data_IF_750522856273
#
_entry.id   IF_750522856273
#
_cell.length_a   1.000
_cell.length_b   1.000
_cell.length_c   1.000
_cell.angle_alpha   90.00
_cell.angle_beta   90.00
_cell.angle_gamma   90.00
#
_symmetry.space_group_name_H-M   'P 1'
#
loop_
_entity.id
_entity.type
_entity.pdbx_description
1 polymer ?
#
# COMPACT_ATOMS: atom_id res chain seq x y z
N UNK A 1 -5.08 -12.60 -26.03
CA UNK A 1 -5.12 -10.96 -26.65
C UNK A 1 -4.71 -10.12 -25.16
N UNK A 2 -3.43 -9.82 -25.23
CA UNK A 2 -2.95 -9.15 -24.02
C UNK A 2 -3.97 -7.80 -24.42
N UNK A 3 -4.04 -7.19 -23.67
CA UNK A 3 -4.48 -5.89 -23.81
C UNK A 3 -3.75 -4.91 -23.67
N UNK A 4 -2.71 -4.63 -24.09
CA UNK A 4 -1.63 -3.57 -23.93
C UNK A 4 -2.51 -2.06 -23.40
N UNK A 5 -2.83 -2.50 -21.98
CA UNK A 5 -3.23 -0.99 -21.22
C UNK A 5 -2.03 -0.46 -21.08
N UNK A 6 -2.35 1.26 -21.77
CA UNK A 6 -0.81 2.35 -21.32
C UNK A 6 -1.60 3.61 -21.12
N UNK A 7 -1.01 3.78 -19.78
CA UNK A 7 -1.24 5.05 -18.78
C UNK A 7 -1.24 6.15 -19.93
N UNK A 8 -2.14 6.96 -19.91
CA UNK A 8 -2.23 8.40 -20.67
C UNK A 8 -1.79 9.45 -19.32
N UNK A 9 -2.88 8.81 -18.45
CA UNK A 9 -2.70 10.29 -17.41
C UNK A 9 -2.91 9.78 -16.10
N UNK A 10 -2.84 10.42 -14.99
CA UNK A 10 -2.75 9.69 -13.35
C UNK A 10 -3.23 11.13 -12.56
N UNK A 11 -4.13 10.93 -11.80
CA UNK A 11 -4.55 12.18 -10.99
C UNK A 11 -5.10 11.49 -10.07
N UNK A 12 -5.41 12.44 -8.76
CA UNK A 12 -6.08 11.91 -7.22
C UNK A 12 -7.01 12.81 -7.16
N UNK A 13 -7.75 12.05 -6.04
CA UNK A 13 -9.49 12.67 -5.73
C UNK A 13 -9.68 11.30 -4.75
N UNK A 14 -10.50 12.46 -4.07
CA UNK A 14 -10.91 11.40 -3.02
C UNK A 14 -10.34 10.67 -1.86
N UNK A 15 -8.90 10.25 -1.73
CA UNK A 15 -8.03 9.78 -1.11
C UNK A 15 -7.96 8.47 -2.27
N UNK A 16 -8.34 8.74 -3.62
CA UNK A 16 -8.28 7.41 -4.54
C UNK A 16 -6.71 7.87 -5.64
N UNK A 17 -6.07 6.69 -6.40
CA UNK A 17 -5.50 7.45 -7.72
C UNK A 17 -6.35 6.59 -8.46
N UNK A 18 -6.09 7.42 -9.73
CA UNK A 18 -7.12 7.41 -10.69
C UNK A 18 -5.92 7.10 -12.29
N UNK A 19 -6.27 6.00 -13.17
CA UNK A 19 -4.98 5.88 -14.33
C UNK A 19 -6.09 6.32 -15.52
N UNK A 20 -6.05 6.95 -16.82
CA UNK A 20 -6.69 6.85 -17.79
C UNK A 20 -5.72 6.59 -18.87
N UNK A 21 -6.37 5.42 -19.57
CA UNK A 21 -5.37 4.70 -20.39
C UNK A 21 -5.73 5.73 -22.17
N UNK A 22 -5.12 4.94 -22.55
CA UNK A 22 -4.72 5.13 -23.98
C UNK A 22 -6.00 5.29 -24.94
N UNK A 23 -7.17 4.70 -24.85
CA UNK A 23 -8.26 5.05 -24.98
C UNK A 23 -9.97 5.64 -24.22
N UNK A 24 -8.93 6.31 -23.40
CA UNK A 24 -9.73 7.12 -22.54
C UNK A 24 -10.70 6.11 -21.50
N UNK A 25 -10.38 4.76 -20.96
CA UNK A 25 -11.01 4.23 -20.18
C UNK A 25 -10.52 4.98 -18.96
N UNK A 26 -11.05 4.96 -18.09
CA UNK A 26 -11.17 5.12 -16.66
C UNK A 26 -10.91 4.19 -15.64
N UNK A 27 -9.65 3.60 -14.70
CA UNK A 27 -9.17 2.78 -13.93
C UNK A 27 -8.94 3.74 -12.49
N UNK A 28 -9.65 2.90 -11.60
CA UNK A 28 -9.36 3.91 -10.05
C UNK A 28 -9.06 2.55 -9.21
N UNK A 29 -7.79 3.29 -8.19
CA UNK A 29 -8.21 2.77 -6.60
C UNK A 29 -8.03 3.15 -5.61
N UNK A 30 -8.21 3.02 -4.43
CA UNK A 30 -7.89 3.49 -3.00
C UNK A 30 -6.47 3.24 -2.93
N UNK A 31 -6.04 4.97 -2.33
CA UNK A 31 -4.71 4.45 -1.80
C UNK A 31 -3.77 3.97 -1.04
N UNK A 32 -4.95 3.40 0.19
CA UNK A 32 -4.46 2.42 1.05
C UNK A 32 -3.62 1.38 0.45
N UNK A 33 -4.06 0.82 -1.24
CA UNK A 33 -3.47 0.18 -2.08
C UNK A 33 -1.73 0.40 -2.29
N UNK A 34 -1.22 1.82 -2.34
CA UNK A 34 0.09 2.25 -2.56
C UNK A 34 0.06 2.92 -0.96
N UNK A 35 0.29 2.31 -0.11
CA UNK A 35 1.07 3.14 1.49
C UNK A 35 2.25 4.59 1.53
N UNK A 36 2.56 3.83 0.03
CA UNK A 36 3.75 5.30 0.06
C UNK A 36 2.99 6.60 -0.59
N UNK A 37 2.38 6.83 -1.25
CA UNK A 37 1.44 7.13 -1.89
C UNK A 37 0.49 7.92 -0.78
N UNK A 38 -0.09 7.02 0.19
CA UNK A 38 -1.30 6.95 1.02
C UNK A 38 -0.54 8.33 1.93
N UNK A 39 0.57 7.96 1.88
CA UNK A 39 1.60 8.63 3.38
C UNK A 39 2.18 10.03 2.44
N UNK A 40 2.37 9.89 1.11
CA UNK A 40 2.69 11.04 0.67
C UNK A 40 2.18 12.45 0.32
N UNK A 41 2.94 13.74 0.52
CA UNK A 41 2.09 15.23 0.52
C UNK A 41 1.21 15.05 -0.98
N UNK A 42 0.65 15.90 -1.08
CA UNK A 42 0.17 16.56 -2.68
C UNK A 42 1.25 16.81 -3.04
N UNK A 43 2.07 17.58 -2.85
CA UNK A 43 3.52 18.20 -3.66
C UNK A 43 3.96 16.95 -4.19
N UNK A 44 3.98 16.02 -3.64
CA UNK A 44 5.18 14.76 -3.47
C UNK A 44 4.51 13.48 -4.83
N UNK A 45 2.76 13.54 -4.44
CA UNK A 45 1.88 13.12 -5.64
C UNK A 45 1.85 13.57 -6.66
N UNK A 46 1.90 15.11 -6.96
CA UNK A 46 1.78 15.76 -8.26
C UNK A 46 3.32 15.86 -8.97
N UNK A 47 4.60 15.23 -8.76
CA UNK A 47 5.92 15.01 -8.96
C UNK A 47 5.94 13.38 -10.03
N UNK A 48 5.45 12.65 -11.04
CA UNK A 48 5.30 11.53 -10.94
C UNK A 48 5.68 11.43 -12.89
N UNK A 49 6.72 10.45 -12.90
CA UNK A 49 6.76 9.90 -14.44
C UNK A 49 6.25 9.11 -14.96
N UNK A 50 5.21 8.90 -16.09
CA UNK A 50 5.07 7.73 -16.87
C UNK A 50 6.54 7.38 -17.44
N UNK A 51 6.51 6.21 -18.05
CA UNK A 51 7.86 5.70 -18.63
C UNK A 51 7.42 5.96 -20.31
N UNK A 52 8.35 5.58 -21.27
CA UNK A 52 7.85 5.49 -21.96
C UNK A 52 7.20 4.95 -22.72
N UNK A 53 6.98 3.51 -22.15
CA UNK A 53 6.52 2.35 -22.76
C UNK A 53 4.99 2.72 -22.25
N UNK A 54 4.63 3.64 -21.18
CA UNK A 54 3.51 3.99 -20.40
C UNK A 54 2.98 2.85 -19.90
N UNK A 55 3.85 1.65 -19.50
CA UNK A 55 2.96 0.81 -18.62
C UNK A 55 3.81 0.35 -17.07
N UNK A 56 4.83 1.65 -16.82
CA UNK A 56 4.67 2.22 -15.15
C UNK A 56 4.48 3.47 -14.97
N UNK A 57 4.28 3.72 -14.09
CA UNK A 57 4.57 5.10 -13.37
C UNK A 57 5.00 5.60 -12.30
N UNK A 58 6.72 6.34 -11.87
CA UNK A 58 7.41 6.45 -10.84
C UNK A 58 7.12 7.93 -10.32
N UNK A 59 7.30 7.79 -9.18
CA UNK A 59 7.43 9.05 -8.35
C UNK A 59 8.62 8.77 -7.27
N UNK A 60 9.67 9.84 -8.07
CA UNK A 60 10.77 9.42 -7.43
C UNK A 60 11.35 9.70 -6.31
N UNK A 61 10.69 10.80 -5.65
CA UNK A 61 11.17 11.54 -4.54
C UNK A 61 10.77 10.31 -2.93
N UNK A 62 9.52 9.15 -3.68
CA UNK A 62 9.00 8.52 -2.24
C UNK A 62 9.58 7.04 -2.75
N UNK A 63 10.42 6.56 -3.98
CA UNK A 63 10.34 5.80 -4.38
C UNK A 63 9.66 4.55 -4.34
N UNK A 64 7.83 5.23 -5.27
CA UNK A 64 7.12 4.18 -5.15
C UNK A 64 6.69 4.12 -6.97
N UNK A 65 6.90 2.93 -7.49
CA UNK A 65 6.60 2.47 -8.79
C UNK A 65 5.08 1.87 -9.02
N UNK A 66 4.47 2.29 -9.67
CA UNK A 66 3.48 1.23 -10.04
C UNK A 66 3.33 0.95 -11.90
N UNK A 67 2.90 -0.59 -11.77
CA UNK A 67 2.94 -1.07 -12.79
C UNK A 67 1.46 -0.27 -13.56
N UNK A 68 1.19 -0.58 -14.48
CA UNK A 68 -0.52 -0.32 -15.21
C UNK A 68 -1.25 -1.20 -14.55
N UNK A 69 -1.10 -2.94 -14.15
CA UNK A 69 -1.65 -4.06 -14.21
C UNK A 69 -2.24 -3.99 -12.57
N UNK A 70 -1.75 -2.92 -11.75
CA UNK A 70 -2.35 -2.52 -10.55
C UNK A 70 -3.30 -2.29 -10.64
N UNK A 71 -3.89 -1.36 -11.24
CA UNK A 71 -5.14 -0.68 -11.96
C UNK A 71 -5.73 -1.52 -12.09
N UNK A 72 -5.80 -2.44 -12.48
CA UNK A 72 -6.68 -3.50 -13.01
C UNK A 72 -7.50 -4.26 -11.71
N UNK A 73 -6.69 -4.35 -10.97
CA UNK A 73 -7.37 -5.03 -9.21
C UNK A 73 -8.48 -3.57 -8.77
N UNK A 74 -9.39 -4.94 -8.41
CA UNK A 74 -11.04 -3.62 -7.62
C UNK A 74 -10.90 -3.98 -6.17
N UNK A 75 -9.84 -4.06 -5.82
CA UNK A 75 -9.98 -4.97 -4.02
C UNK A 75 -9.51 -3.31 -3.45
N UNK A 76 -10.55 -3.33 -2.15
CA UNK A 76 -11.07 -2.20 -1.90
C UNK A 76 -11.05 -2.23 -0.14
N UNK A 77 -10.84 -1.35 0.82
CA UNK A 77 -9.90 -1.98 2.27
C UNK A 77 -10.73 -2.40 2.89
N UNK A 78 -10.72 -3.32 3.53
CA UNK A 78 -11.13 -3.76 4.82
C UNK A 78 -10.50 -3.47 6.23
N UNK A 79 -10.82 -2.91 7.05
CA UNK A 79 -10.76 -2.27 8.39
C UNK A 79 -11.10 -3.18 9.37
N UNK A 80 -12.01 -4.06 8.92
CA UNK A 80 -12.73 -5.14 9.81
C UNK A 80 -11.59 -6.61 10.10
N UNK A 81 -10.45 -6.70 9.50
CA UNK A 81 -10.09 -8.05 9.44
C UNK A 81 -8.71 -7.69 11.13
N UNK A 82 -8.43 -9.02 11.40
CA UNK A 82 -7.71 -9.31 12.74
C UNK A 82 -5.90 -8.21 12.89
N UNK A 83 -5.77 -7.75 11.86
CA UNK A 83 -4.91 -7.36 11.83
C UNK A 83 -4.56 -5.66 11.80
N UNK A 84 -5.87 -5.64 11.10
CA UNK A 84 -6.41 -3.94 11.34
C UNK A 84 -6.83 -3.67 12.76
N UNK A 85 -7.80 -4.79 13.40
CA UNK A 85 -7.99 -4.47 14.58
C UNK A 85 -6.66 -4.40 15.76
N UNK A 86 -6.24 -4.82 15.77
CA UNK A 86 -4.75 -5.15 16.65
C UNK A 86 -4.13 -3.50 16.53
N UNK A 87 -3.77 -2.83 15.37
CA UNK A 87 -3.14 -2.02 15.19
C UNK A 87 -4.02 -0.78 15.55
N UNK A 88 -5.27 -0.75 15.07
CA UNK A 88 -6.25 0.17 15.58
C UNK A 88 -6.31 0.37 17.31
N UNK A 89 -6.68 -0.86 17.98
CA UNK A 89 -6.44 -1.17 19.23
C UNK A 89 -5.15 -0.35 20.24
N UNK A 90 -4.03 -0.45 19.65
CA UNK A 90 -2.46 -0.33 19.78
C UNK A 90 -2.19 1.28 18.81
N UNK A 91 -2.56 1.97 19.12
CA UNK A 91 -1.94 3.86 17.94
C UNK A 91 -0.92 3.91 18.26
N UNK A 92 0.03 3.34 19.83
CA UNK A 92 1.03 3.29 19.70
C UNK A 92 2.08 2.84 18.96
N UNK A 93 1.59 1.88 18.55
CA UNK A 93 2.65 0.74 17.59
C UNK A 93 3.33 1.58 16.39
N UNK A 94 4.63 1.38 16.41
CA UNK A 94 5.17 1.81 15.40
C UNK A 94 5.25 0.87 13.95
N UNK A 95 4.50 1.17 12.93
CA UNK A 95 4.35 -0.24 11.61
C UNK A 95 5.61 -0.19 11.11
N UNK A 96 6.39 0.88 10.84
CA UNK A 96 7.66 0.52 10.53
C UNK A 96 8.50 -0.17 11.25
N UNK A 97 8.55 0.58 12.79
CA UNK A 97 9.53 -0.76 13.71
C UNK A 97 9.07 -2.11 13.77
N UNK A 98 7.66 -2.43 13.71
CA UNK A 98 6.93 -3.98 13.77
C UNK A 98 7.40 -4.49 12.17
N UNK A 99 7.20 -3.77 11.00
CA UNK A 99 7.91 -4.57 9.94
C UNK A 99 9.29 -4.99 10.14
N UNK A 100 10.19 -3.91 10.30
CA UNK A 100 11.68 -4.23 10.87
C UNK A 100 12.08 -5.29 11.49
N UNK A 101 11.73 -5.17 12.47
CA UNK A 101 11.71 -6.80 13.25
C UNK A 101 11.06 -8.09 13.19
N UNK A 102 10.03 -7.93 12.27
CA UNK A 102 9.46 -9.06 11.21
C UNK A 102 10.22 -9.21 9.86
N UNK A 103 11.21 -8.17 9.53
CA UNK A 103 12.33 -8.74 8.14
C UNK A 103 11.15 -8.22 7.03
N UNK A 104 10.00 -7.78 7.21
CA UNK A 104 9.47 -7.89 5.77
C UNK A 104 8.98 -5.94 5.32
N UNK A 105 9.09 -6.05 3.99
CA UNK A 105 8.15 -4.61 3.47
C UNK A 105 7.52 -3.60 4.53
N UNK A 106 7.74 -2.58 4.88
CA UNK A 106 6.60 -1.76 5.50
C UNK A 106 5.22 -1.74 4.83
N UNK A 107 5.27 -1.39 3.26
CA UNK A 107 4.03 -0.95 2.70
C UNK A 107 3.46 -2.57 2.28
N UNK A 108 4.07 -3.87 2.69
CA UNK A 108 3.43 -5.24 2.54
C UNK A 108 2.48 -5.01 3.79
N UNK A 109 3.13 -4.74 5.31
CA UNK A 109 2.29 -4.45 6.57
C UNK A 109 1.31 -3.54 6.62
N UNK A 110 1.47 -2.72 5.93
CA UNK A 110 0.15 -1.63 5.51
C UNK A 110 -1.00 -1.93 5.11
N UNK A 111 -0.60 -2.89 3.73
CA UNK A 111 -1.44 -3.26 2.89
C UNK A 111 -2.27 -4.47 3.69
N UNK A 112 -1.48 -5.05 4.69
CA UNK A 112 -2.67 -6.16 5.79
C UNK A 112 -3.41 -4.91 6.66
N UNK A 113 -2.84 -4.46 7.12
CA UNK A 113 -3.72 -3.25 8.08
C UNK A 113 -4.46 -2.75 7.29
N UNK A 114 -4.57 -2.52 6.05
CA UNK A 114 -5.87 -1.87 5.41
C UNK A 114 -6.67 -2.99 4.49
N UNK A 115 -5.82 -4.20 5.02
CA UNK A 115 -6.94 -4.84 4.40
C UNK A 115 -6.80 -5.03 3.12
N UNK A 116 -6.30 -4.53 2.15
CA UNK A 116 -5.80 -4.46 0.79
C UNK A 116 -5.50 -5.88 0.35
N UNK A 117 -4.38 -6.10 1.57
CA UNK A 117 -3.90 -7.95 1.10
C UNK A 117 -4.41 -8.42 2.14
N UNK A 118 -4.90 -10.03 2.06
CA UNK A 118 -4.60 -10.83 2.96
C UNK A 118 -3.22 -11.55 3.68
N UNK A 119 -3.16 -11.77 4.62
CA UNK A 119 -1.95 -12.70 5.04
C UNK A 119 -2.32 -13.95 5.12
N UNK A 120 -1.24 -14.92 4.74
CA UNK A 120 -1.56 -16.10 5.26
C UNK A 120 -1.44 -16.22 6.83
N UNK A 121 -1.98 -17.94 7.39
CA UNK A 121 -1.97 -18.21 8.56
C UNK A 121 -0.53 -17.88 9.34
N UNK A 122 -0.12 -18.68 8.39
CA UNK A 122 1.42 -18.42 8.96
C UNK A 122 1.80 -17.07 9.19
N UNK A 123 1.77 -15.86 8.12
CA UNK A 123 2.49 -14.70 7.97
C UNK A 123 1.35 -13.95 9.39
N UNK A 124 0.40 -14.06 10.08
CA UNK A 124 -0.48 -13.77 10.70
C UNK A 124 0.26 -14.24 12.03
N UNK A 125 0.53 -15.27 12.26
CA UNK A 125 1.33 -15.33 13.24
C UNK A 125 2.50 -14.92 13.89
N UNK A 126 3.28 -14.82 12.77
CA UNK A 126 4.29 -13.95 12.73
C UNK A 126 4.64 -12.67 12.85
N UNK A 127 3.07 -12.07 13.03
CA UNK A 127 2.89 -10.75 12.88
C UNK A 127 2.39 -10.78 14.70
N UNK A 128 1.63 -11.36 15.14
CA UNK A 128 1.66 -11.54 16.27
C UNK A 128 2.46 -12.05 17.44
N UNK A 129 3.25 -13.12 17.04
CA UNK A 129 4.76 -12.84 17.88
C UNK A 129 5.47 -11.89 17.88
N UNK A 130 6.22 -10.99 16.54
CA UNK A 130 6.51 -10.02 16.77
C UNK A 130 5.92 -8.90 17.97
N UNK A 131 4.47 -8.68 17.61
CA UNK A 131 3.86 -7.84 18.86
C UNK A 131 3.91 -8.83 20.55
N UNK A 132 4.09 -10.00 20.67
CA UNK A 132 4.61 -10.04 22.12
C UNK A 132 6.07 -9.79 22.31
N UNK A 133 6.67 -10.08 21.38
CA UNK A 133 8.27 -9.84 21.92
C UNK A 133 8.42 -8.69 22.32
N UNK A 134 7.49 -7.28 21.29
CA UNK A 134 7.74 -6.05 21.82
C UNK A 134 6.88 -5.64 23.17
N UNK A 135 5.61 -7.10 23.13
CA UNK A 135 5.54 -6.52 24.63
C UNK A 135 5.60 -7.30 25.93
N UNK A 136 6.51 -7.86 26.05
CA UNK A 136 8.03 -8.64 26.30
C UNK A 136 8.76 -7.76 26.76
N UNK A 137 9.37 -7.23 25.96
CA UNK A 137 10.61 -6.00 25.93
C UNK A 137 10.46 -4.82 26.73
N UNK A 138 8.79 -4.19 26.33
CA UNK A 138 8.43 -3.47 27.34
C UNK A 138 8.08 -3.25 29.00
N UNK A 139 8.09 -5.02 29.14
CA UNK A 139 7.80 -5.19 30.48
C UNK A 139 9.14 -5.39 31.64
N UNK A 140 9.83 -5.63 30.42
CA UNK A 140 11.31 -5.20 31.27
C UNK A 140 12.07 -4.43 30.92
N UNK A 141 11.84 -2.93 30.85
CA UNK A 141 12.57 -2.10 30.69
C UNK A 141 12.32 -1.14 32.52
#
# INVERSE_FOLDING_TARGET
>A
MENNTTIKDIWFDGGRIFMRDASDNVYTRPLEAFPLLMEATDEQRSVFVIDPQGDAVRWPEIDEDIHVSSFLEQKEPNDGNEIARIFRRFPQLNVSEVARQMGINKSLLSKYIYGIKTPSEHRRLEIKRALHTLGEELMSV
#
